data_IF_451734722172
#
_entry.id   IF_451734722172
#
_cell.length_a   1.000
_cell.length_b   1.000
_cell.length_c   1.000
_cell.angle_alpha   90.00
_cell.angle_beta   90.00
_cell.angle_gamma   90.00
#
_symmetry.space_group_name_H-M   'P 1'
#
loop_
_entity.id
_entity.type
_entity.pdbx_description
1 polymer ?
#
# COMPACT_ATOMS: atom_id res chain seq x y z
N UNK A 1 -50.49 -26.78 -31.70
CA UNK A 1 -49.98 -25.73 -31.99
C UNK A 1 -50.72 -25.13 -30.80
N UNK A 2 -49.58 -25.05 -29.52
CA UNK A 2 -49.84 -24.06 -28.26
C UNK A 2 -49.45 -22.65 -28.21
N UNK A 3 -50.22 -21.85 -28.08
CA UNK A 3 -49.68 -20.58 -27.29
C UNK A 3 -48.93 -20.37 -26.81
N UNK A 4 -47.60 -19.56 -27.13
CA UNK A 4 -46.72 -19.40 -26.42
C UNK A 4 -47.43 -17.96 -25.28
N UNK A 5 -47.42 -18.05 -24.22
CA UNK A 5 -47.55 -16.36 -23.51
C UNK A 5 -46.60 -16.00 -23.47
N UNK A 6 -45.72 -14.89 -23.74
CA UNK A 6 -44.69 -13.91 -23.44
C UNK A 6 -44.80 -12.96 -22.34
N UNK A 7 -44.19 -14.12 -21.12
CA UNK A 7 -43.99 -12.64 -19.91
C UNK A 7 -42.99 -11.72 -20.10
N UNK A 8 -43.60 -10.46 -20.14
CA UNK A 8 -42.85 -9.46 -20.43
C UNK A 8 -42.36 -9.16 -18.88
N UNK A 9 -41.23 -9.33 -18.86
CA UNK A 9 -39.99 -8.99 -16.87
C UNK A 9 -39.68 -7.68 -17.29
N UNK A 10 -39.96 -6.66 -16.72
CA UNK A 10 -39.39 -5.31 -16.37
C UNK A 10 -37.75 -5.14 -16.20
N UNK A 11 -36.97 -4.53 -17.17
CA UNK A 11 -36.05 -4.27 -17.48
C UNK A 11 -35.39 -3.22 -16.38
N UNK A 12 -34.73 -3.72 -14.82
CA UNK A 12 -34.46 -2.99 -13.72
C UNK A 12 -33.47 -2.10 -14.39
N UNK A 13 -33.39 -0.87 -15.17
CA UNK A 13 -31.66 -0.37 -15.32
C UNK A 13 -31.20 0.29 -13.82
N UNK A 14 -29.87 -0.83 -14.10
CA UNK A 14 -29.38 -0.27 -12.54
C UNK A 14 -28.35 0.93 -13.27
N UNK A 15 -28.52 1.95 -12.44
CA UNK A 15 -27.70 3.15 -13.16
C UNK A 15 -26.18 2.97 -12.65
N UNK A 16 -25.53 2.48 -14.28
CA UNK A 16 -23.65 2.75 -13.87
C UNK A 16 -23.37 4.37 -13.43
N UNK A 17 -22.99 4.13 -11.86
CA UNK A 17 -22.37 5.43 -11.65
C UNK A 17 -20.93 5.76 -12.27
N UNK A 18 -20.48 6.37 -13.60
CA UNK A 18 -19.79 6.64 -13.87
C UNK A 18 -19.43 8.03 -13.16
N UNK A 19 -18.13 7.83 -12.59
CA UNK A 19 -17.73 9.00 -11.71
C UNK A 19 -17.84 10.09 -12.68
N UNK A 20 -18.85 10.98 -13.02
CA UNK A 20 -18.88 12.37 -13.25
C UNK A 20 -18.46 13.52 -12.17
N UNK A 21 -17.75 14.24 -12.50
CA UNK A 21 -17.45 15.96 -12.06
C UNK A 21 -19.02 16.70 -11.56
N UNK A 22 -19.61 15.33 -10.28
CA UNK A 22 -20.39 16.32 -9.73
C UNK A 22 -20.14 16.49 -8.68
N UNK A 23 -20.92 17.70 -7.54
CA UNK A 23 -20.77 18.13 -6.13
C UNK A 23 -20.78 16.88 -5.31
N UNK A 24 -21.15 15.90 -5.74
CA UNK A 24 -21.42 14.47 -4.91
C UNK A 24 -19.78 13.97 -5.40
N UNK A 25 -19.66 13.75 -6.74
CA UNK A 25 -18.16 12.92 -7.26
C UNK A 25 -16.69 13.83 -6.56
N UNK A 26 -17.27 15.38 -6.50
CA UNK A 26 -15.99 16.08 -5.94
C UNK A 26 -15.84 15.94 -4.30
N UNK A 27 -16.92 15.82 -3.37
CA UNK A 27 -17.07 15.43 -2.19
C UNK A 27 -16.09 13.89 -1.78
N UNK A 28 -16.14 12.70 -2.78
CA UNK A 28 -15.79 11.68 -2.65
C UNK A 28 -14.23 11.51 -3.25
N UNK A 29 -13.87 12.61 -4.59
CA UNK A 29 -12.84 12.34 -5.24
C UNK A 29 -11.69 13.49 -5.18
N UNK A 30 -12.19 15.00 -4.89
CA UNK A 30 -11.36 16.21 -4.40
C UNK A 30 -11.06 16.39 -3.20
N UNK A 31 -12.24 16.28 -2.70
CA UNK A 31 -12.83 16.92 -0.94
C UNK A 31 -11.93 15.81 -0.21
N UNK A 32 -12.02 14.44 -0.60
CA UNK A 32 -11.47 13.08 0.65
C UNK A 32 -9.81 13.18 0.49
N UNK A 33 -9.28 13.63 -1.23
CA UNK A 33 -7.94 13.54 -0.81
C UNK A 33 -6.96 15.24 -0.71
N UNK A 34 -7.73 15.94 -0.62
CA UNK A 34 -7.52 17.28 0.37
C UNK A 34 -7.41 17.35 1.92
N UNK A 35 -8.27 16.64 1.92
CA UNK A 35 -8.66 16.71 3.98
C UNK A 35 -7.91 15.37 4.43
N UNK A 36 -6.92 14.56 3.47
CA UNK A 36 -6.24 13.09 4.23
C UNK A 36 -4.57 13.78 4.16
N UNK A 37 -4.47 14.63 2.64
CA UNK A 37 -3.33 15.19 2.78
C UNK A 37 -2.68 16.61 3.70
N UNK A 38 -3.48 17.37 4.39
CA UNK A 38 -3.24 17.94 5.57
C UNK A 38 -2.91 17.13 6.77
N UNK A 39 -3.78 15.83 6.87
CA UNK A 39 -3.38 15.57 8.52
C UNK A 39 -2.37 14.38 8.24
N UNK A 40 -1.44 14.12 7.10
CA UNK A 40 -0.29 13.47 7.29
C UNK A 40 1.02 14.70 7.93
N UNK A 41 1.52 14.00 8.23
CA UNK A 41 2.64 14.33 9.01
C UNK A 41 3.94 15.44 8.53
N UNK A 42 3.77 14.62 6.98
CA UNK A 42 4.84 15.42 5.86
C UNK A 42 3.92 16.53 5.09
N UNK A 43 2.84 17.15 5.45
CA UNK A 43 1.79 17.57 4.49
C UNK A 43 1.84 17.65 3.40
N UNK A 44 1.14 18.38 2.42
CA UNK A 44 0.95 18.66 1.18
C UNK A 44 2.36 18.62 0.18
N UNK A 45 3.70 19.64 0.34
CA UNK A 45 4.55 19.37 -0.24
C UNK A 45 5.75 17.95 -0.47
N UNK A 46 5.22 17.58 1.07
CA UNK A 46 6.30 16.24 1.44
C UNK A 46 5.36 15.16 0.69
N UNK A 47 4.14 15.14 0.27
CA UNK A 47 3.66 13.86 0.10
C UNK A 47 3.90 13.90 -1.78
N UNK A 48 3.68 15.29 -1.89
CA UNK A 48 4.06 15.16 -3.50
C UNK A 48 5.28 15.00 -4.12
N UNK A 49 6.01 14.78 -2.99
CA UNK A 49 7.09 15.00 -3.33
C UNK A 49 7.56 13.51 -3.28
N UNK A 50 7.16 12.75 -2.27
CA UNK A 50 7.13 11.23 -1.86
C UNK A 50 6.37 10.28 -3.66
N UNK A 51 5.18 11.23 -3.72
CA UNK A 51 4.57 10.74 -4.92
C UNK A 51 5.31 10.78 -6.31
N UNK A 52 5.97 11.55 -6.63
CA UNK A 52 7.07 11.69 -7.43
C UNK A 52 7.83 11.01 -7.27
N UNK A 53 8.83 10.78 -6.64
CA UNK A 53 9.66 9.80 -6.35
C UNK A 53 8.67 8.25 -6.47
N UNK A 54 7.47 8.05 -5.86
CA UNK A 54 6.71 6.57 -6.12
C UNK A 54 6.87 6.20 -7.43
N UNK A 55 6.18 7.56 -8.52
CA UNK A 55 5.93 7.38 -10.30
C UNK A 55 7.78 7.46 -10.29
N UNK A 56 8.43 8.05 -10.42
CA UNK A 56 9.53 7.63 -10.95
C UNK A 56 10.24 6.33 -10.47
N UNK A 57 10.09 5.72 -9.53
CA UNK A 57 10.92 4.22 -10.08
C UNK A 57 10.10 3.22 -9.88
N UNK A 58 8.49 3.76 -9.75
CA UNK A 58 7.58 2.59 -10.53
C UNK A 58 8.06 2.32 -12.65
N UNK A 59 8.03 3.86 -12.76
CA UNK A 59 8.51 4.00 -14.21
C UNK A 59 9.75 2.79 -14.37
N UNK A 60 10.43 3.44 -13.91
CA UNK A 60 12.11 2.60 -13.76
C UNK A 60 12.23 1.01 -13.89
N UNK A 61 11.28 0.59 -12.48
CA UNK A 61 10.76 -0.92 -12.71
C UNK A 61 9.82 -1.44 -14.00
N UNK A 62 8.91 -0.59 -14.51
CA UNK A 62 8.03 -1.14 -15.20
C UNK A 62 8.72 -0.99 -16.96
N UNK A 63 9.42 -0.46 -17.11
CA UNK A 63 10.36 0.11 -17.97
C UNK A 63 11.56 -1.13 -17.93
N UNK A 64 12.02 -1.76 -17.07
CA UNK A 64 12.82 -2.67 -17.17
C UNK A 64 12.25 -3.76 -17.46
N UNK A 65 10.88 -4.31 -16.75
CA UNK A 65 10.41 -5.72 -16.63
C UNK A 65 9.05 -5.42 -15.88
N UNK A 66 7.72 -5.81 -16.59
CA UNK A 66 6.62 -6.13 -15.90
C UNK A 66 6.48 -6.67 -15.14
N UNK A 67 7.24 -8.37 -15.32
CA UNK A 67 7.24 -8.84 -14.09
C UNK A 67 7.97 -8.35 -12.49
N UNK A 68 8.88 -7.70 -12.85
CA UNK A 68 9.77 -7.18 -11.88
C UNK A 68 8.88 -5.80 -10.95
N UNK A 69 8.08 -5.06 -12.43
CA UNK A 69 7.33 -4.53 -11.50
C UNK A 69 5.79 -4.82 -10.73
N UNK A 70 5.28 -6.06 -11.35
CA UNK A 70 4.20 -6.22 -10.67
C UNK A 70 5.02 -7.48 -9.33
N UNK A 71 6.14 -7.54 -9.02
CA UNK A 71 6.82 -8.39 -7.87
C UNK A 71 6.95 -7.66 -7.17
N UNK A 72 7.35 -6.22 -6.59
CA UNK A 72 7.73 -5.33 -6.00
C UNK A 72 6.98 -4.27 -5.65
N UNK A 73 6.46 -4.42 -4.20
CA UNK A 73 5.90 -3.49 -3.28
C UNK A 73 7.14 -2.28 -3.33
N UNK A 74 6.47 -1.09 -3.07
CA UNK A 74 6.80 0.46 -2.72
C UNK A 74 6.13 1.19 -2.17
N UNK A 75 6.62 1.51 -1.09
CA UNK A 75 6.52 2.04 -0.28
C UNK A 75 7.55 3.75 0.13
N UNK A 76 6.85 4.79 0.32
CA UNK A 76 7.70 5.91 0.04
C UNK A 76 7.10 7.06 1.13
N UNK A 77 8.29 6.99 2.20
CA UNK A 77 8.09 8.34 3.64
C UNK A 77 9.38 8.81 3.45
N UNK A 78 8.87 10.27 2.86
CA UNK A 78 10.35 11.36 3.41
C UNK A 78 11.16 10.77 2.58
N UNK A 79 10.97 10.71 1.44
CA UNK A 79 12.49 10.31 0.32
C UNK A 79 13.36 9.08 0.96
N UNK A 80 12.70 8.58 1.62
CA UNK A 80 13.09 7.18 2.29
C UNK A 80 11.96 5.93 1.56
N UNK A 81 12.79 5.01 0.88
CA UNK A 81 12.15 4.04 -0.12
C UNK A 81 12.00 2.44 0.74
N UNK A 82 11.13 1.77 0.73
CA UNK A 82 10.91 0.59 1.61
C UNK A 82 10.47 -0.54 0.08
N UNK A 83 11.44 -1.58 -0.25
CA UNK A 83 11.38 -2.08 -1.31
C UNK A 83 10.35 -3.80 -0.86
N UNK A 84 9.95 -4.01 -1.08
CA UNK A 84 8.98 -5.43 -0.58
C UNK A 84 8.85 -6.40 -1.77
N UNK A 85 8.28 -7.54 -1.59
CA UNK A 85 7.93 -8.41 -2.27
C UNK A 85 8.92 -10.02 -2.78
N UNK A 86 7.81 -10.88 -3.35
CA UNK A 86 8.80 -11.69 -3.98
C UNK A 86 9.50 -11.98 -5.95
N UNK A 87 10.77 -12.11 -5.48
CA UNK A 87 11.51 -12.72 -6.97
C UNK A 87 11.98 -13.69 -7.06
N UNK A 88 12.21 -14.42 -8.32
CA UNK A 88 12.89 -15.75 -8.50
C UNK A 88 14.02 -15.89 -8.56
N UNK A 89 14.87 -14.41 -8.57
CA UNK A 89 16.32 -14.38 -8.30
C UNK A 89 16.62 -13.03 -7.81
N UNK A 90 17.69 -14.00 -7.32
CA UNK A 90 18.82 -12.35 -6.08
C UNK A 90 19.18 -11.38 -7.13
N UNK A 91 19.06 -11.42 -9.03
CA UNK A 91 19.47 -10.29 -9.48
C UNK A 91 18.52 -9.39 -9.77
N UNK A 92 17.17 -9.95 -9.43
CA UNK A 92 15.79 -9.06 -9.70
C UNK A 92 15.99 -8.39 -8.44
N UNK A 93 16.03 -8.95 -7.35
CA UNK A 93 16.38 -8.13 -6.00
C UNK A 93 17.28 -6.94 -5.94
N UNK A 94 17.93 -7.10 -6.33
CA UNK A 94 19.42 -6.58 -6.74
C UNK A 94 19.37 -5.14 -8.09
N UNK A 95 18.33 -5.67 -8.72
CA UNK A 95 18.20 -4.30 -9.89
C UNK A 95 16.94 -3.52 -9.23
N UNK A 96 16.24 -3.85 -8.98
CA UNK A 96 15.20 -3.30 -8.21
C UNK A 96 15.60 -2.23 -6.85
N UNK A 97 16.63 -2.29 -6.65
CA UNK A 97 16.96 -1.48 -5.69
C UNK A 97 17.57 -0.37 -6.35
N UNK A 98 18.74 -1.16 -7.15
CA UNK A 98 19.25 -0.59 -8.13
C UNK A 98 18.28 0.76 -9.00
N UNK A 99 17.35 0.28 -9.27
CA UNK A 99 16.42 1.25 -10.26
C UNK A 99 16.06 2.20 -9.05
N UNK A 100 15.54 1.89 -7.90
CA UNK A 100 15.01 2.81 -6.95
C UNK A 100 16.28 3.94 -6.81
N UNK A 101 17.47 3.51 -6.62
CA UNK A 101 18.16 4.60 -6.42
C UNK A 101 18.67 5.55 -7.91
N UNK A 102 18.02 5.14 -8.79
CA UNK A 102 17.84 6.30 -9.88
C UNK A 102 16.83 7.17 -9.82
N UNK A 103 15.92 7.50 -8.44
CA UNK A 103 14.72 8.72 -8.49
C UNK A 103 15.37 9.60 -8.04
N UNK A 104 14.97 11.14 -7.73
CA UNK A 104 15.40 12.28 -7.71
C UNK A 104 15.22 11.90 -6.24
N UNK A 105 15.67 12.77 -5.07
CA UNK A 105 15.66 12.87 -3.80
C UNK A 105 15.72 11.60 -2.82
N UNK A 106 15.97 10.62 -3.36
CA UNK A 106 16.00 9.51 -2.56
C UNK A 106 16.76 9.86 -0.91
N UNK A 107 16.74 9.44 0.06
CA UNK A 107 17.74 9.33 1.25
C UNK A 107 18.25 8.24 1.92
N UNK A 108 17.17 7.24 1.39
CA UNK A 108 17.69 5.78 2.27
C UNK A 108 16.92 4.96 1.24
N UNK A 109 17.52 3.74 0.69
CA UNK A 109 16.66 2.42 0.05
C UNK A 109 16.78 1.21 1.02
N UNK A 110 15.58 0.96 1.56
CA UNK A 110 15.21 -0.51 2.54
C UNK A 110 14.93 -1.48 1.19
N UNK A 111 15.81 -2.94 1.19
CA UNK A 111 15.41 -3.49 0.60
C UNK A 111 14.94 -5.11 1.33
N UNK A 112 13.71 -5.26 1.11
CA UNK A 112 12.78 -6.20 2.15
C UNK A 112 12.47 -7.41 0.98
N UNK A 113 12.67 -6.92 -0.20
CA UNK A 113 12.52 -8.13 -1.24
C UNK A 113 13.08 -9.90 -1.27
N UNK A 114 12.04 -10.77 -1.02
CA UNK A 114 12.47 -12.02 -0.73
C UNK A 114 12.57 -12.80 -2.01
N UNK A 115 13.45 -13.65 -1.59
CA UNK A 115 14.53 -14.28 -3.54
C UNK A 115 13.73 -15.70 -2.66
N UNK A 116 12.46 -16.16 -3.59
CA UNK A 116 11.57 -17.50 -3.47
C UNK A 116 11.46 -18.00 -4.99
N UNK A 117 11.56 -19.08 -4.61
CA UNK A 117 11.51 -20.09 -6.67
C UNK A 117 9.94 -19.85 -6.66
N UNK A 118 9.14 -19.57 -6.09
CA UNK A 118 7.84 -19.27 -6.38
C UNK A 118 6.90 -18.44 -5.21
N UNK A 119 6.15 -17.81 -5.90
CA UNK A 119 4.96 -17.34 -4.77
C UNK A 119 3.90 -17.81 -4.82
N UNK A 120 3.49 -18.55 -4.10
CA UNK A 120 2.39 -19.40 -4.25
C UNK A 120 0.92 -17.96 -4.03
N UNK A 121 -0.07 -18.37 -5.01
CA UNK A 121 -1.26 -17.12 -5.11
C UNK A 121 -2.01 -17.76 -3.89
N UNK A 122 -2.18 -18.65 -3.27
CA UNK A 122 -2.54 -18.75 -2.20
C UNK A 122 -2.10 -17.79 -0.85
N UNK A 123 -0.51 -17.41 -0.67
CA UNK A 123 -0.10 -16.99 0.49
C UNK A 123 -0.15 -15.85 0.02
N UNK A 124 -0.02 -14.92 -1.41
CA UNK A 124 -0.62 -13.51 -1.41
C UNK A 124 -2.14 -13.13 -1.61
N UNK A 125 -3.10 -14.02 -1.69
CA UNK A 125 -4.18 -13.73 -1.36
C UNK A 125 -4.51 -13.35 0.14
N UNK A 126 -3.50 -14.55 1.02
CA UNK A 126 -3.51 -14.33 2.76
C UNK A 126 -2.73 -13.03 2.97
N UNK A 127 -2.06 -12.99 2.90
CA UNK A 127 -1.05 -11.51 2.67
C UNK A 127 -1.89 -10.22 2.65
N UNK A 128 -2.77 -9.99 1.27
CA UNK A 128 -3.45 -8.99 1.28
C UNK A 128 -4.47 -8.81 2.38
N UNK A 129 -4.93 -10.29 2.47
CA UNK A 129 -5.72 -10.48 3.71
C UNK A 129 -5.54 -9.78 5.29
N UNK A 130 -4.37 -10.30 5.22
CA UNK A 130 -3.23 -9.69 6.82
C UNK A 130 -3.07 -8.18 6.54
N UNK A 131 -3.31 -7.66 5.69
CA UNK A 131 -2.77 -6.08 5.11
C UNK A 131 -4.28 -5.55 5.47
N UNK A 132 -5.17 -6.07 4.43
CA UNK A 132 -6.31 -5.43 4.90
C UNK A 132 -7.00 -5.30 6.04
N UNK A 133 -6.97 -6.55 7.01
CA UNK A 133 -7.44 -6.31 8.46
C UNK A 133 -6.45 -5.54 9.26
N UNK A 134 -5.27 -5.68 9.26
CA UNK A 134 -4.58 -4.82 10.02
C UNK A 134 -4.69 -3.64 9.94
N UNK A 135 -4.75 -2.90 8.19
CA UNK A 135 -5.83 -1.54 7.85
C UNK A 135 -6.61 -1.19 8.79
N UNK A 136 -7.63 -2.13 8.68
CA UNK A 136 -8.61 -2.00 9.07
C UNK A 136 -8.85 -2.01 10.83
N UNK A 137 -8.16 -2.71 11.21
CA UNK A 137 -7.50 -2.48 12.70
C UNK A 137 -6.78 -0.86 13.16
N UNK A 138 -5.99 -0.54 12.58
CA UNK A 138 -5.86 0.81 12.94
C UNK A 138 -6.31 1.50 12.56
N UNK A 139 -7.42 1.54 11.73
CA UNK A 139 -8.37 3.10 11.14
C UNK A 139 -9.29 3.02 12.28
N UNK A 140 -9.93 1.72 12.79
CA UNK A 140 -10.54 2.01 14.22
C UNK A 140 -10.28 1.99 15.23
N UNK A 141 -8.61 2.00 15.18
CA UNK A 141 -7.88 2.70 16.78
C UNK A 141 -7.55 3.54 17.15
N UNK A 142 -8.56 4.28 18.04
CA UNK A 142 -8.35 6.10 17.74
C UNK A 142 -7.06 6.60 18.64
N UNK A 143 -6.09 5.34 19.05
CA UNK A 143 -4.91 5.60 19.45
C UNK A 143 -3.55 6.05 18.26
N UNK A 144 -4.34 5.46 17.07
CA UNK A 144 -3.41 4.85 16.07
C UNK A 144 -3.73 6.34 14.60
N UNK A 145 -2.46 6.63 14.45
CA UNK A 145 -3.09 7.65 13.13
C UNK A 145 -2.21 7.47 11.86
N UNK A 146 -3.63 6.01 11.47
CA UNK A 146 -3.61 4.90 10.69
C UNK A 146 -2.43 5.88 8.99
N UNK A 147 -3.21 7.15 9.05
CA UNK A 147 -2.56 8.05 7.46
C UNK A 147 -1.26 7.72 7.40
N UNK A 148 -0.44 8.10 8.78
CA UNK A 148 1.30 7.75 9.19
C UNK A 148 1.57 6.30 8.62
N UNK A 149 1.20 5.57 8.34
CA UNK A 149 1.36 4.06 7.98
C UNK A 149 0.91 3.60 6.71
N UNK A 150 2.09 3.00 6.22
CA UNK A 150 2.71 2.12 5.27
C UNK A 150 2.57 0.67 5.58
N UNK A 151 1.92 -0.53 5.15
CA UNK A 151 1.43 -1.26 5.57
C UNK A 151 1.87 -2.70 4.58
N UNK A 152 3.09 -3.27 4.35
CA UNK A 152 3.19 -3.92 3.40
C UNK A 152 3.45 -5.78 3.99
N UNK A 153 2.73 -6.92 3.20
CA UNK A 153 2.86 -8.26 3.53
C UNK A 153 3.46 -8.61 2.81
N UNK A 154 4.71 -10.22 2.91
CA UNK A 154 5.41 -10.72 1.78
C UNK A 154 5.41 -12.07 2.78
N UNK A 155 5.07 -13.26 2.48
CA UNK A 155 4.90 -14.46 2.82
C UNK A 155 4.71 -14.64 4.63
N UNK A 156 3.33 -13.79 5.12
CA UNK A 156 3.45 -13.70 6.44
C UNK A 156 4.02 -12.45 6.82
N UNK A 157 5.36 -12.18 7.00
CA UNK A 157 6.17 -10.87 7.31
C UNK A 157 5.56 -9.52 7.22
N UNK A 158 4.87 -8.88 7.73
CA UNK A 158 4.54 -7.58 8.14
C UNK A 158 5.60 -6.79 8.18
N UNK A 159 5.12 -5.48 7.29
CA UNK A 159 6.67 -4.59 6.87
C UNK A 159 5.41 -3.32 7.60
N UNK A 160 5.73 -2.82 8.55
CA UNK A 160 5.61 -1.47 8.96
C UNK A 160 6.59 -0.33 8.62
N UNK A 161 6.01 0.90 7.94
CA UNK A 161 6.68 2.04 7.14
C UNK A 161 6.15 2.83 7.92
N UNK A 162 6.75 4.42 7.51
CA UNK A 162 5.82 5.77 8.33
C UNK A 162 6.89 6.16 9.53
N UNK A 163 5.96 6.95 10.04
CA UNK A 163 5.94 7.79 10.79
C UNK A 163 5.06 7.58 11.96
N UNK A 164 5.54 7.26 13.33
CA UNK A 164 4.34 6.92 14.75
C UNK A 164 4.42 8.49 15.84
N UNK A 165 3.41 8.85 15.91
CA UNK A 165 3.53 10.29 16.98
C UNK A 165 3.97 9.91 17.98
N UNK A 166 4.17 8.44 18.65
CA UNK A 166 4.76 8.06 19.59
C UNK A 166 5.03 6.81 20.02
N UNK A 167 6.08 6.43 21.12
CA UNK A 167 6.46 5.38 20.94
C UNK A 167 5.25 4.34 21.62
N UNK A 168 4.42 4.73 21.95
CA UNK A 168 3.15 4.16 22.69
C UNK A 168 2.28 3.53 21.76
N UNK A 169 2.02 4.55 20.52
CA UNK A 169 1.32 4.33 19.27
C UNK A 169 2.18 2.92 18.51
N UNK A 170 3.54 2.94 18.49
CA UNK A 170 4.08 2.47 17.51
C UNK A 170 3.73 0.89 18.45
N UNK A 171 4.12 0.60 19.56
CA UNK A 171 3.20 -0.65 20.07
C UNK A 171 2.13 -1.09 19.90
N UNK A 172 1.19 0.02 20.05
CA UNK A 172 -0.24 -0.53 19.43
C UNK A 172 -0.17 -1.48 18.15
N UNK A 173 0.22 -0.66 17.17
CA UNK A 173 0.28 -1.00 15.91
C UNK A 173 1.05 -2.51 15.62
N UNK A 174 2.25 -2.48 16.31
CA UNK A 174 3.10 -3.62 16.44
C UNK A 174 1.91 -4.88 17.04
N UNK A 175 1.54 -4.25 18.29
CA UNK A 175 0.42 -5.35 18.45
C UNK A 175 -0.63 -5.82 18.09
N UNK A 176 -0.82 -4.30 17.08
CA UNK A 176 -2.11 -5.21 16.47
C UNK A 176 -1.75 -5.96 15.15
N UNK A 177 -0.74 -6.09 14.74
CA UNK A 177 0.08 -6.48 13.56
C UNK A 177 0.35 -8.46 14.06
N UNK A 178 0.71 -8.29 15.55
CA UNK A 178 1.30 -9.67 15.89
C UNK A 178 0.21 -10.24 16.43
N UNK A 179 -1.41 -9.91 16.60
CA UNK A 179 -2.39 -10.71 16.78
C UNK A 179 -3.11 -10.97 16.05
N UNK A 180 -2.59 -11.20 14.64
CA UNK A 180 -3.57 -11.22 13.49
C UNK A 180 -3.01 -12.82 13.00
N UNK A 181 -3.97 -13.48 12.70
CA UNK A 181 -3.80 -14.66 12.16
C UNK A 181 -3.10 -15.01 10.76
N UNK A 182 -2.30 -15.94 10.97
CA UNK A 182 -1.16 -16.31 9.96
C UNK A 182 -0.15 -15.21 10.02
N UNK A 183 -0.10 -13.90 10.58
CA UNK A 183 1.34 -12.95 10.80
C UNK A 183 2.49 -13.90 11.60
N UNK A 184 3.59 -14.26 10.42
CA UNK A 184 4.91 -14.83 11.01
C UNK A 184 5.59 -14.39 11.78
N UNK A 185 6.10 -12.92 11.23
CA UNK A 185 6.71 -11.67 12.02
C UNK A 185 6.49 -10.56 11.75
N UNK A 186 6.89 -9.42 12.49
CA UNK A 186 6.69 -8.32 12.04
C UNK A 186 8.17 -7.30 12.41
N UNK A 187 8.56 -6.83 10.91
CA UNK A 187 9.22 -6.24 10.91
C UNK A 187 8.78 -4.36 10.19
N UNK A 188 9.67 -3.78 11.60
CA UNK A 188 9.69 -2.43 11.80
C UNK A 188 10.35 -1.47 11.03
N UNK A 189 9.88 -0.28 10.09
CA UNK A 189 10.96 0.60 9.77
C UNK A 189 10.15 2.08 10.13
N UNK A 190 9.32 1.92 10.90
CA UNK A 190 8.72 3.13 11.62
C UNK A 190 9.69 4.15 12.10
N UNK A 191 9.36 5.59 11.92
CA UNK A 191 10.19 6.57 12.99
C UNK A 191 9.30 7.12 14.11
N UNK A 192 9.59 7.08 15.26
CA UNK A 192 9.10 7.91 16.03
C UNK A 192 9.38 9.50 16.19
N UNK A 193 8.23 9.90 16.13
CA UNK A 193 8.19 11.76 15.73
C UNK A 193 9.27 12.42 16.99
N UNK A 194 10.27 13.04 16.52
CA UNK A 194 11.16 13.71 17.73
C UNK A 194 12.53 12.88 18.27
N UNK A 195 12.22 11.06 17.97
CA UNK A 195 13.53 10.43 18.07
C UNK A 195 14.87 11.00 16.73
N UNK A 196 15.36 11.63 17.23
CA UNK A 196 16.82 11.75 16.48
C UNK A 196 17.65 11.17 16.84
#
# INVERSE_FOLDING_TARGET
MPRAALLLLPLFLLPLAAGGCTPVGVAVGAGATAATASQSERGLEGTARDIAIKTEINHYLFQKNVDLFSAVGLSVEDGRVLLTGSVPRPEDRIEAARLAWKADGIREVINEIQVVDNSDIVDKARDTWIETQLETQMLFDSGISSINYDVDTVNGTVYLFGIAQSNAELQLVINHARNLDYVRNVVSYVRVKGAS
#
